data_IF_133766198512
#
_entry.id   IF_133766198512
#
_cell.length_a   1.000
_cell.length_b   1.000
_cell.length_c   1.000
_cell.angle_alpha   90.00
_cell.angle_beta   90.00
_cell.angle_gamma   90.00
#
_symmetry.space_group_name_H-M   'P 1'
#
loop_
_entity.id
_entity.type
_entity.pdbx_description
1 polymer ?
#
# COMPACT_ATOMS: atom_id res chain seq x y z
N UNK A 1 -10.69 -9.93 6.78
CA UNK A 1 -11.07 -10.31 6.27
C UNK A 1 -9.91 -11.57 5.08
N UNK A 2 -8.94 -11.46 4.77
CA UNK A 2 -8.01 -11.89 3.92
C UNK A 2 -6.59 -12.88 5.02
N UNK A 3 -6.22 -14.24 4.30
CA UNK A 3 -5.56 -14.74 5.03
C UNK A 3 -4.41 -14.64 4.14
N UNK A 4 -3.42 -13.27 3.94
CA UNK A 4 -2.21 -13.54 3.13
C UNK A 4 -0.86 -14.05 3.73
N UNK A 5 -0.57 -15.26 3.00
CA UNK A 5 0.54 -15.78 3.65
C UNK A 5 2.13 -15.62 4.14
N UNK A 6 2.36 -13.92 4.20
CA UNK A 6 3.08 -12.89 4.65
C UNK A 6 2.37 -12.47 5.87
N UNK A 7 1.37 -12.38 5.98
CA UNK A 7 0.56 -11.09 6.94
C UNK A 7 0.48 -11.74 8.31
N UNK A 8 0.92 -11.22 9.68
CA UNK A 8 -0.11 -11.71 10.79
C UNK A 8 -0.84 -11.04 11.39
N UNK A 9 -1.55 -10.56 10.66
CA UNK A 9 -2.54 -9.86 11.18
C UNK A 9 -3.23 -11.13 11.06
N UNK A 10 -4.40 -11.08 12.57
CA UNK A 10 -5.08 -12.49 12.73
C UNK A 10 -6.72 -12.39 11.69
N UNK A 11 -6.39 -13.33 10.89
CA UNK A 11 -7.66 -13.54 10.15
C UNK A 11 -9.13 -13.87 10.41
N UNK A 12 -10.38 -13.81 10.16
CA UNK A 12 -11.54 -14.08 10.57
C UNK A 12 -12.50 -12.97 10.22
N UNK A 13 -13.61 -13.36 11.15
CA UNK A 13 -14.77 -12.18 10.95
C UNK A 13 -14.33 -10.91 11.70
N UNK A 14 -14.33 -9.80 11.14
CA UNK A 14 -13.95 -8.41 12.12
C UNK A 14 -15.18 -8.24 12.66
N UNK A 15 -14.82 -7.55 14.07
CA UNK A 15 -15.67 -6.80 14.89
C UNK A 15 -16.82 -5.91 13.98
N UNK A 16 -18.21 -5.43 14.62
CA UNK A 16 -18.48 -3.94 13.42
C UNK A 16 -17.54 -2.97 13.68
N UNK A 17 -17.95 -2.38 12.48
CA UNK A 17 -17.47 -0.86 11.94
C UNK A 17 -17.63 -0.07 13.82
N UNK A 18 -16.52 0.42 14.13
CA UNK A 18 -16.54 1.84 15.58
C UNK A 18 -17.01 2.94 14.37
N UNK A 19 -18.27 3.68 14.75
CA UNK A 19 -18.93 4.80 13.82
C UNK A 19 -17.63 5.96 14.05
N UNK A 20 -17.25 5.95 15.44
CA UNK A 20 -16.57 6.83 15.83
C UNK A 20 -15.23 6.73 15.66
N UNK A 21 -14.46 6.01 15.55
CA UNK A 21 -13.25 5.65 14.32
C UNK A 21 -12.37 6.63 13.67
N UNK A 22 -13.23 7.26 12.68
CA UNK A 22 -12.86 8.20 11.92
C UNK A 22 -12.34 9.45 12.97
N UNK A 23 -13.15 9.61 13.90
CA UNK A 23 -12.84 11.17 14.59
C UNK A 23 -11.65 11.17 15.63
N UNK A 24 -12.08 9.63 16.12
CA UNK A 24 -10.53 9.34 16.76
C UNK A 24 -9.58 8.88 15.84
N UNK A 25 -9.11 8.86 15.30
CA UNK A 25 -7.83 9.02 13.95
C UNK A 25 -7.35 10.08 14.60
N UNK A 26 -8.61 11.23 13.39
CA UNK A 26 -8.35 12.47 13.44
C UNK A 26 -7.92 12.99 14.33
N UNK A 27 -8.41 12.65 16.09
CA UNK A 27 -8.13 13.84 17.12
C UNK A 27 -6.67 12.88 17.72
N UNK A 28 -6.32 11.82 17.28
CA UNK A 28 -4.80 11.23 17.31
C UNK A 28 -3.85 12.09 16.72
N UNK A 29 -4.31 11.74 15.65
CA UNK A 29 -3.41 12.97 14.29
C UNK A 29 -3.24 14.37 14.99
N UNK A 30 -4.16 15.16 15.68
CA UNK A 30 -4.21 16.16 16.41
C UNK A 30 -3.14 16.08 17.59
N UNK A 31 -3.98 15.51 18.48
CA UNK A 31 -2.70 15.18 19.49
C UNK A 31 -1.50 14.88 19.52
N UNK A 32 -1.10 14.00 18.34
CA UNK A 32 0.69 13.82 18.03
C UNK A 32 1.30 14.83 17.41
N UNK A 33 0.46 15.90 16.96
CA UNK A 33 0.61 17.36 16.19
C UNK A 33 1.91 16.74 14.57
N UNK A 34 0.88 15.65 14.10
CA UNK A 34 1.96 15.20 12.81
C UNK A 34 1.37 16.14 11.71
N UNK A 35 2.65 16.73 11.06
CA UNK A 35 2.67 17.26 9.89
C UNK A 35 2.52 16.25 8.56
N UNK A 36 3.10 14.91 8.86
CA UNK A 36 2.68 13.93 7.67
C UNK A 36 1.82 12.74 8.50
N UNK A 37 0.51 11.74 7.63
CA UNK A 37 -0.16 10.66 8.68
C UNK A 37 -0.31 9.76 7.37
N UNK A 38 0.38 8.54 7.70
CA UNK A 38 0.15 7.25 6.56
C UNK A 38 -0.83 6.38 7.85
N UNK A 39 -1.95 6.37 7.01
CA UNK A 39 -3.33 5.48 7.97
C UNK A 39 -3.47 4.40 6.85
N UNK A 40 -3.69 3.06 7.65
CA UNK A 40 -3.97 1.88 6.97
C UNK A 40 -5.21 0.83 7.65
N UNK A 41 -5.48 0.28 6.90
CA UNK A 41 -6.21 -0.67 7.48
C UNK A 41 -6.13 -2.17 7.67
N UNK A 42 -7.06 -2.85 8.12
CA UNK A 42 -7.44 -4.56 7.64
C UNK A 42 -8.34 -4.60 6.61
N UNK A 43 -8.80 -5.73 5.87
CA UNK A 43 -9.40 -5.78 4.37
C UNK A 43 -10.66 -6.00 5.04
N UNK A 44 -11.80 -5.14 4.45
CA UNK A 44 -13.49 -5.37 4.92
C UNK A 44 -14.02 -6.06 4.37
N UNK A 45 -13.82 -7.07 3.39
CA UNK A 45 -14.63 -8.32 2.18
C UNK A 45 -15.69 -8.47 3.27
N UNK A 46 -16.22 -8.52 4.21
CA UNK A 46 -17.68 -8.51 4.81
C UNK A 46 -18.48 -7.44 4.70
N UNK A 47 -18.02 -6.59 4.50
CA UNK A 47 -19.21 -5.18 3.64
C UNK A 47 -19.73 -4.86 3.00
N UNK A 48 -20.88 -4.38 2.18
CA UNK A 48 -21.09 -4.26 1.31
C UNK A 48 -20.75 -3.30 0.21
N UNK A 49 -19.76 -2.26 0.64
CA UNK A 49 -18.65 -1.26 -0.02
C UNK A 49 -17.15 -1.44 0.36
N UNK A 50 -17.36 -2.99 0.62
CA UNK A 50 -15.71 -3.26 1.23
C UNK A 50 -14.99 -2.30 2.26
N UNK A 51 -15.76 -1.23 2.95
CA UNK A 51 -15.73 -0.46 3.83
C UNK A 51 -14.98 1.13 3.01
N UNK A 52 -15.63 0.85 2.31
CA UNK A 52 -14.88 2.45 1.23
C UNK A 52 -15.61 3.72 1.53
N UNK A 53 -16.36 3.78 2.36
CA UNK A 53 -17.36 5.15 3.18
C UNK A 53 -16.61 5.22 4.29
N UNK A 54 -16.36 3.83 5.03
CA UNK A 54 -15.28 4.11 6.50
C UNK A 54 -13.87 5.15 6.04
N UNK A 55 -13.14 4.37 4.77
CA UNK A 55 -12.30 5.21 4.05
C UNK A 55 -12.42 6.71 4.13
N UNK A 56 -13.75 6.78 3.25
CA UNK A 56 -13.83 8.27 2.98
C UNK A 56 -13.63 9.04 4.13
N UNK A 57 -14.84 8.39 5.25
CA UNK A 57 -15.38 9.68 6.45
C UNK A 57 -14.16 9.17 7.45
N UNK A 58 -13.20 8.70 7.09
CA UNK A 58 -11.81 8.90 8.14
C UNK A 58 -11.04 10.16 7.69
N UNK A 59 -10.25 9.82 6.28
CA UNK A 59 -9.63 11.15 5.36
C UNK A 59 -10.44 12.53 5.72
N UNK A 60 -11.54 12.78 5.61
CA UNK A 60 -12.71 13.66 5.58
C UNK A 60 -12.23 14.81 7.16
N UNK A 61 -12.69 13.49 7.78
CA UNK A 61 -12.68 14.11 9.66
C UNK A 61 -10.97 14.70 9.52
N UNK A 62 -9.78 13.36 9.31
CA UNK A 62 -8.54 13.76 9.54
C UNK A 62 -8.68 15.45 8.73
N UNK A 63 -8.67 15.77 7.51
CA UNK A 63 -8.64 17.04 7.08
C UNK A 63 -9.21 18.20 7.82
N UNK A 64 -10.43 17.36 7.89
CA UNK A 64 -11.30 18.63 8.71
C UNK A 64 -10.61 19.35 9.96
N UNK A 65 -10.22 18.01 10.82
CA UNK A 65 -9.75 18.52 12.52
C UNK A 65 -8.36 18.64 12.26
N UNK A 66 -7.30 18.19 11.02
CA UNK A 66 -5.87 18.61 10.79
C UNK A 66 -5.23 19.12 9.51
N UNK A 67 -5.82 20.42 8.73
CA UNK A 67 -6.12 20.75 7.70
C UNK A 67 -4.57 21.15 7.04
N UNK A 68 -3.70 21.02 7.87
CA UNK A 68 -2.23 21.20 7.50
C UNK A 68 -1.69 19.66 7.31
N UNK A 69 -2.13 18.78 8.25
CA UNK A 69 -1.75 17.02 8.07
C UNK A 69 -1.86 16.83 6.49
N UNK A 70 -0.65 16.53 5.90
CA UNK A 70 -0.67 15.67 4.56
C UNK A 70 -1.04 14.32 4.86
N UNK A 71 -2.03 13.65 3.80
CA UNK A 71 -2.67 12.32 3.94
C UNK A 71 -1.86 11.05 3.18
N UNK A 72 -0.93 10.27 3.71
CA UNK A 72 -1.02 9.09 3.13
C UNK A 72 -2.39 8.08 2.90
N UNK A 73 -2.74 7.34 2.24
CA UNK A 73 -3.62 6.02 2.86
C UNK A 73 -3.43 4.64 2.06
N UNK A 74 -2.79 3.74 2.79
CA UNK A 74 -2.52 2.23 2.23
C UNK A 74 -3.99 2.19 2.41
N UNK A 75 -5.08 1.71 0.91
CA UNK A 75 -5.92 0.85 1.02
C UNK A 75 -6.39 -0.31 0.34
N UNK A 76 -7.05 -1.47 0.27
CA UNK A 76 -6.91 -2.51 -0.11
C UNK A 76 -7.34 -1.90 -1.82
N UNK A 77 -7.44 -3.60 -2.26
CA UNK A 77 -7.85 -3.42 -3.76
C UNK A 77 -9.56 -3.25 -3.74
N UNK A 78 -10.02 -3.05 -3.08
CA UNK A 78 -11.70 -2.71 -3.30
C UNK A 78 -11.74 -4.34 -4.38
N UNK A 79 -11.69 -4.73 -4.61
CA UNK A 79 -11.84 -6.19 -5.61
C UNK A 79 -11.52 -5.15 -7.26
N UNK A 80 -11.16 -4.58 -7.63
CA UNK A 80 -11.13 -3.34 -8.61
C UNK A 80 -12.56 -2.50 -8.76
N UNK A 81 -13.24 -2.16 -8.10
CA UNK A 81 -14.45 -1.62 -8.01
C UNK A 81 -14.00 -0.48 -8.39
N UNK A 82 -14.61 0.72 -9.07
CA UNK A 82 -14.22 2.29 -9.41
C UNK A 82 -14.62 2.91 -9.27
N UNK A 83 -16.15 2.38 -8.75
CA UNK A 83 -16.93 3.33 -7.80
C UNK A 83 -16.99 3.48 -5.99
N UNK A 84 -16.02 2.20 -5.91
CA UNK A 84 -15.31 2.46 -4.37
C UNK A 84 -14.20 3.29 -4.39
N UNK A 85 -13.14 3.02 -5.35
CA UNK A 85 -12.05 3.81 -5.08
C UNK A 85 -12.58 5.34 -5.35
N UNK A 86 -13.40 5.80 -6.34
CA UNK A 86 -13.64 7.39 -5.99
C UNK A 86 -14.42 7.47 -5.18
N UNK A 87 -14.63 7.00 -4.26
CA UNK A 87 -15.18 7.02 -2.81
C UNK A 87 -13.99 8.18 -2.15
N UNK A 88 -13.00 7.18 -1.99
CA UNK A 88 -11.59 7.35 -1.41
C UNK A 88 -10.91 8.34 -2.19
N UNK A 89 -10.94 8.50 -3.56
CA UNK A 89 -10.42 9.73 -4.18
C UNK A 89 -11.32 11.09 -4.07
N UNK A 90 -12.73 11.21 -3.99
CA UNK A 90 -13.02 12.05 -3.52
C UNK A 90 -13.29 12.71 -1.93
N UNK A 91 -12.09 11.85 -1.07
CA UNK A 91 -12.41 12.55 -0.09
C UNK A 91 -10.87 13.32 -0.20
N UNK A 92 -9.67 13.40 -1.14
CA UNK A 92 -8.96 13.68 -1.70
C UNK A 92 -7.66 13.90 -1.01
N UNK A 93 -7.41 12.22 -0.36
CA UNK A 93 -6.22 12.26 0.41
C UNK A 93 -5.09 12.72 -0.37
N UNK A 94 -3.77 12.83 -0.08
CA UNK A 94 -2.32 13.59 -0.53
C UNK A 94 -1.89 12.47 -1.25
N UNK A 95 -2.13 11.16 -0.82
CA UNK A 95 -1.12 10.07 -1.34
C UNK A 95 -2.27 8.92 -1.28
N UNK A 96 -2.18 8.22 -2.67
CA UNK A 96 -2.85 6.79 -2.73
C UNK A 96 -2.20 5.88 -2.61
N UNK A 97 -1.30 4.55 -1.55
CA UNK A 97 -0.84 3.58 -1.61
C UNK A 97 -1.89 2.49 -2.41
N UNK A 98 -1.66 1.07 -2.77
CA UNK A 98 -1.78 0.32 -2.79
C UNK A 98 -0.41 -0.81 -3.55
N UNK A 99 -0.34 -1.96 -2.40
CA UNK A 99 0.76 -2.76 -2.58
C UNK A 99 0.54 -3.49 -3.70
N UNK A 100 1.67 -3.77 -4.59
CA UNK A 100 1.84 -5.09 -5.13
C UNK A 100 2.03 -6.15 -4.59
N UNK A 101 3.00 -6.10 -3.19
CA UNK A 101 3.12 -7.35 -2.11
C UNK A 101 4.44 -7.80 -3.04
N UNK A 102 4.19 -8.76 -4.39
CA UNK A 102 5.27 -9.50 -4.57
C UNK A 102 5.41 -9.32 -6.38
N UNK A 103 6.23 -9.88 -7.04
CA UNK A 103 6.15 -10.22 -8.55
C UNK A 103 4.72 -11.51 -8.98
N UNK A 104 4.55 -10.90 -10.13
CA UNK A 104 3.16 -11.74 -10.90
C UNK A 104 2.87 -13.45 -10.52
N UNK A 105 4.67 -14.22 -10.95
CA UNK A 105 4.36 -15.47 -10.48
C UNK A 105 4.26 -15.78 -9.23
N UNK A 106 4.89 -14.94 -7.93
CA UNK A 106 4.51 -15.88 -6.54
C UNK A 106 3.27 -14.73 -6.08
N UNK A 107 2.86 -14.00 -6.67
CA UNK A 107 1.16 -12.94 -6.18
C UNK A 107 0.07 -14.21 -5.40
N UNK A 108 -0.19 -15.49 -6.80
CA UNK A 108 -1.30 -16.37 -5.88
C UNK A 108 -1.12 -17.13 -5.55
N UNK A 109 0.84 -17.41 -4.40
CA UNK A 109 1.42 -18.05 -3.36
C UNK A 109 1.08 -17.72 -2.26
N UNK A 110 1.10 -16.25 -2.16
CA UNK A 110 1.07 -15.67 -0.98
C UNK A 110 -0.26 -14.42 -0.76
N UNK A 111 -0.93 -14.12 -1.85
CA UNK A 111 -1.69 -13.22 -1.89
C UNK A 111 -3.31 -14.60 -1.52
N UNK A 112 -4.26 -14.18 -0.75
CA UNK A 112 -5.42 -14.98 -0.64
C UNK A 112 -6.31 -14.71 -1.37
N UNK A 113 -6.85 -13.60 -1.87
CA UNK A 113 -7.86 -13.22 -2.76
C UNK A 113 -7.37 -12.02 -3.75
N UNK A 114 -6.45 -11.16 -3.09
CA UNK A 114 -5.58 -10.19 -4.21
C UNK A 114 -5.11 -10.67 -4.96
N UNK A 115 -5.41 -9.91 -6.25
CA UNK A 115 -5.10 -10.34 -8.31
C UNK A 115 -4.30 -9.37 -7.79
N UNK A 116 -2.95 -9.81 -9.06
CA UNK A 116 -2.01 -9.04 -9.60
C UNK A 116 -2.16 -8.19 -10.46
N UNK A 117 -3.09 -8.42 -11.88
CA UNK A 117 -3.62 -7.42 -12.50
C UNK A 117 -4.90 -6.52 -11.82
N UNK A 118 -5.90 -7.33 -11.17
CA UNK A 118 -6.39 -5.88 -10.24
C UNK A 118 -5.85 -4.95 -9.63
N UNK A 119 -4.74 -5.25 -8.94
CA UNK A 119 -3.82 -4.32 -8.27
C UNK A 119 -3.20 -3.21 -9.23
N UNK A 120 -3.00 -3.61 -10.51
CA UNK A 120 -2.64 -2.92 -11.34
C UNK A 120 -3.51 -1.87 -11.86
N UNK A 121 -4.68 -2.34 -12.65
CA UNK A 121 -6.16 -1.23 -12.38
C UNK A 121 -6.07 -0.35 -11.16
N UNK A 122 -5.87 -0.85 -10.08
CA UNK A 122 -5.99 0.11 -8.64
C UNK A 122 -5.47 0.87 -8.71
N UNK A 123 -4.42 0.76 -8.97
CA UNK A 123 -2.94 1.88 -9.13
C UNK A 123 -3.31 2.90 -10.69
N UNK A 124 -3.66 2.18 -11.81
CA UNK A 124 -3.90 3.14 -13.25
C UNK A 124 -5.14 3.89 -12.49
N UNK A 125 -6.04 3.64 -11.88
CA UNK A 125 -7.37 4.10 -11.64
C UNK A 125 -7.06 5.64 -11.07
N UNK A 126 -5.88 5.11 -9.66
CA UNK A 126 -5.49 6.18 -8.56
C UNK A 126 -4.91 7.06 -9.43
N UNK A 127 -3.77 6.98 -10.75
CA UNK A 127 -3.03 7.63 -11.44
C UNK A 127 -3.87 9.00 -12.10
N UNK A 128 -4.76 8.01 -12.91
CA UNK A 128 -5.62 8.96 -14.12
C UNK A 128 -6.66 9.55 -13.37
N UNK A 129 -7.22 9.26 -12.03
CA UNK A 129 -7.70 10.89 -11.39
C UNK A 129 -6.62 11.81 -10.84
N UNK A 130 -5.63 11.64 -11.16
CA UNK A 130 -4.84 12.90 -10.62
C UNK A 130 -3.94 12.71 -9.31
N UNK A 131 -4.63 11.34 -8.24
CA UNK A 131 -3.83 11.77 -7.29
C UNK A 131 -2.54 10.65 -7.59
N UNK A 132 -1.51 11.16 -6.64
CA UNK A 132 -0.45 11.05 -6.45
C UNK A 132 -0.28 9.30 -6.05
N UNK A 133 0.11 8.51 -7.03
CA UNK A 133 0.31 6.82 -6.46
C UNK A 133 1.18 6.19 -6.39
N UNK A 134 1.37 5.43 -5.15
CA UNK A 134 2.34 4.55 -4.60
C UNK A 134 2.13 3.34 -4.05
N UNK A 135 3.54 2.54 -4.35
CA UNK A 135 3.38 0.85 -4.26
C UNK A 135 4.30 0.08 -3.77
N UNK A 136 3.97 -0.46 -2.78
CA UNK A 136 4.94 -1.70 -2.51
C UNK A 136 5.34 -2.22 -2.76
N UNK A 137 6.64 -3.61 -2.35
CA UNK A 137 6.52 -4.81 -2.60
C UNK A 137 7.93 -5.36 -1.48
N UNK A 138 7.59 -6.72 -1.27
CA UNK A 138 8.61 -7.15 -0.60
C UNK A 138 9.64 -8.03 -1.33
N UNK A 139 10.52 -8.37 -0.84
CA UNK A 139 11.81 -9.15 -1.93
C UNK A 139 12.31 -10.41 -0.99
N UNK A 140 12.25 -11.40 -1.61
CA UNK A 140 13.31 -12.74 -0.56
C UNK A 140 11.94 -13.37 -0.57
N UNK A 141 10.69 -13.43 -1.30
CA UNK A 141 10.06 -14.43 -1.41
C UNK A 141 10.06 -15.72 -2.64
N UNK A 142 11.55 -15.33 -3.34
CA UNK A 142 11.95 -16.17 -4.20
C UNK A 142 11.53 -15.47 -5.67
N UNK A 143 11.59 -14.52 -5.75
CA UNK A 143 11.32 -13.88 -7.22
C UNK A 143 13.01 -13.70 -7.65
N UNK A 144 13.13 -13.49 -8.70
CA UNK A 144 14.18 -12.84 -9.48
C UNK A 144 14.29 -11.32 -9.86
N UNK A 145 15.51 -11.28 -10.02
CA UNK A 145 16.20 -9.90 -10.22
C UNK A 145 15.03 -9.08 -11.39
N UNK A 146 14.72 -10.02 -12.53
CA UNK A 146 14.33 -9.81 -13.52
C UNK A 146 13.06 -9.84 -13.61
N UNK A 147 12.19 -10.67 -12.55
CA UNK A 147 10.83 -10.50 -12.15
C UNK A 147 10.51 -8.85 -11.83
N UNK A 148 11.46 -8.44 -10.56
CA UNK A 148 11.46 -7.49 -9.66
C UNK A 148 11.63 -6.39 -11.00
N UNK A 149 12.27 -6.82 -12.04
CA UNK A 149 12.20 -5.38 -12.59
C UNK A 149 10.79 -5.34 -14.04
N UNK A 150 10.17 -6.04 -14.26
CA UNK A 150 9.09 -6.43 -14.79
C UNK A 150 8.17 -5.76 -14.03
N UNK A 151 8.42 -6.51 -12.52
CA UNK A 151 6.95 -5.37 -11.93
C UNK A 151 6.59 -3.98 -11.86
N UNK A 152 8.36 -3.22 -11.87
CA UNK A 152 8.91 -1.83 -11.90
C UNK A 152 7.99 -1.19 -13.39
N UNK A 153 8.21 -2.23 -14.36
CA UNK A 153 7.73 -1.38 -15.83
C UNK A 153 6.13 -1.92 -15.54
N UNK A 154 5.83 -2.96 -15.22
CA UNK A 154 4.34 -2.84 -14.90
C UNK A 154 3.64 -1.50 -14.38
N UNK A 155 4.89 -1.45 -13.02
CA UNK A 155 4.12 -0.13 -12.22
C UNK A 155 4.16 1.60 -12.91
N UNK A 156 4.91 1.43 -13.64
CA UNK A 156 4.98 2.75 -14.28
C UNK A 156 4.26 2.88 -15.57
N UNK A 157 4.23 1.39 -16.53
CA UNK A 157 3.10 1.61 -16.78
C UNK A 157 1.24 1.60 -16.87
N UNK A 158 1.51 1.35 -15.20
CA UNK A 158 -0.31 1.93 -14.50
C UNK A 158 0.00 3.32 -13.86
N UNK A 159 0.72 4.08 -14.15
CA UNK A 159 1.15 5.32 -13.64
C UNK A 159 1.79 5.84 -12.40
N UNK A 160 2.37 4.71 -11.60
CA UNK A 160 3.10 4.83 -10.27
C UNK A 160 3.97 5.72 -10.21
N UNK A 161 3.91 6.34 -9.24
CA UNK A 161 5.31 7.39 -8.94
C UNK A 161 6.27 7.13 -8.09
N UNK A 162 5.73 6.42 -7.02
CA UNK A 162 6.22 6.20 -5.94
C UNK A 162 6.27 4.86 -5.37
N UNK A 163 7.59 3.94 -5.43
CA UNK A 163 7.93 2.59 -5.22
C UNK A 163 8.50 2.24 -4.11
N UNK A 164 8.28 1.48 -3.30
CA UNK A 164 8.70 0.83 -2.08
C UNK A 164 9.34 -0.14 -2.04
N UNK A 165 10.47 -0.77 -1.65
CA UNK A 165 11.33 -2.62 -1.37
C UNK A 165 11.83 -2.27 -0.28
N UNK A 166 11.06 -3.88 0.19
CA UNK A 166 11.76 -3.67 1.78
C UNK A 166 12.11 -5.39 1.85
N UNK A 167 13.01 -5.67 2.42
CA UNK A 167 13.18 -7.36 3.12
C UNK A 167 11.83 -7.74 3.37
N UNK A 168 11.33 -8.99 2.97
CA UNK A 168 10.18 -10.01 3.44
C UNK A 168 11.06 -10.42 5.08
N UNK A 169 10.15 -10.50 6.03
CA UNK A 169 10.50 -11.16 7.08
C UNK A 169 9.40 -12.35 7.74
N UNK A 170 9.76 -13.11 7.68
CA UNK A 170 8.92 -14.16 8.24
C UNK A 170 7.99 -14.07 9.51
N UNK A 171 6.82 -13.71 9.33
CA UNK A 171 6.24 -13.69 11.38
C UNK A 171 6.30 -14.68 11.93
N UNK A 172 6.02 -16.28 11.50
CA UNK A 172 6.17 -17.39 12.21
C UNK A 172 6.41 -19.09 11.31
N UNK A 173 6.79 -19.60 11.72
CA UNK A 173 6.58 -20.63 10.83
C UNK A 173 5.52 -21.39 9.88
N UNK A 174 4.28 -20.58 10.52
CA UNK A 174 3.11 -20.99 9.64
C UNK A 174 3.09 -20.10 8.29
N UNK A 175 3.72 -18.72 8.23
CA UNK A 175 3.82 -17.54 7.02
C UNK A 175 4.53 -18.87 5.93
N UNK A 176 4.41 -17.79 4.70
CA UNK A 176 5.78 -18.16 4.19
C UNK A 176 6.61 -18.05 4.11
N UNK A 177 7.54 -19.33 3.70
CA UNK A 177 9.20 -19.47 4.16
C UNK A 177 9.79 -18.10 3.48
N UNK A 178 10.98 -17.53 3.96
CA UNK A 178 12.11 -16.55 3.41
C UNK A 178 12.72 -17.57 2.83
N UNK A 179 13.05 -17.40 1.17
CA UNK A 179 13.91 -17.77 0.20
C UNK A 179 15.12 -17.33 0.02
N UNK A 180 15.11 -15.77 0.57
CA UNK A 180 16.75 -15.34 0.18
C UNK A 180 16.47 -13.75 1.34
N UNK A 181 17.46 -13.79 1.80
CA UNK A 181 18.00 -12.48 2.53
C UNK A 181 18.72 -11.82 1.43
N UNK A 182 18.10 -10.80 1.03
CA UNK A 182 18.47 -10.03 -0.36
C UNK A 182 19.85 -8.89 0.17
N UNK A 183 20.59 -8.77 -0.47
CA UNK A 183 21.93 -8.27 0.07
C UNK A 183 21.70 -6.42 0.01
N UNK A 184 22.10 -6.02 0.69
CA UNK A 184 21.92 -4.45 0.81
C UNK A 184 22.43 -3.37 -0.66
N UNK A 185 23.40 -4.45 -1.56
CA UNK A 185 23.80 -4.16 -2.58
C UNK A 185 22.47 -4.25 -3.52
N UNK A 186 22.09 -5.16 -3.42
CA UNK A 186 21.08 -5.75 -4.55
C UNK A 186 19.62 -4.50 -4.25
N UNK A 187 19.70 -3.81 -2.66
CA UNK A 187 18.14 -3.31 -2.56
C UNK A 187 19.15 -1.89 -2.79
N UNK A 188 20.51 -1.35 -3.27
CA UNK A 188 20.82 -0.11 -4.09
C UNK A 188 20.55 -0.14 -5.25
N UNK A 189 21.16 -1.41 -5.85
CA UNK A 189 20.56 -1.88 -7.16
C UNK A 189 19.16 -1.47 -8.12
N UNK A 190 18.23 -1.96 -7.34
CA UNK A 190 16.74 -1.69 -7.21
C UNK A 190 16.42 -0.47 -6.75
N UNK A 191 16.84 0.29 -5.83
CA UNK A 191 16.77 1.78 -6.29
C UNK A 191 17.47 2.70 -7.46
N UNK A 192 18.77 1.96 -7.51
CA UNK A 192 18.77 2.87 -9.59
C UNK A 192 18.47 2.81 -9.95
N UNK A 193 17.78 1.24 -10.67
CA UNK A 193 17.03 0.74 -11.55
C UNK A 193 15.85 1.62 -11.83
N UNK A 194 14.93 1.68 -10.39
CA UNK A 194 13.33 2.06 -10.73
C UNK A 194 13.78 3.42 -11.12
N UNK A 195 14.85 4.46 -10.43
CA UNK A 195 15.01 5.76 -10.44
C UNK A 195 15.30 6.25 -11.90
N UNK A 196 16.18 5.49 -13.01
CA UNK A 196 16.60 5.30 -14.16
C UNK A 196 15.16 4.98 -15.31
N UNK A 197 14.27 4.10 -14.54
CA UNK A 197 13.40 3.78 -15.02
C UNK A 197 12.07 4.94 -15.06
N UNK A 198 12.22 5.33 -14.17
CA UNK A 198 11.61 6.78 -14.44
C UNK A 198 10.45 7.43 -13.12
N UNK A 199 10.75 6.25 -12.38
CA UNK A 199 9.85 6.44 -10.86
C UNK A 199 10.40 8.24 -9.96
N UNK A 200 9.67 8.86 -9.75
CA UNK A 200 9.69 9.95 -9.22
C UNK A 200 10.90 9.50 -7.49
N UNK A 201 10.61 8.35 -7.02
CA UNK A 201 10.59 8.12 -5.58
C UNK A 201 10.82 6.42 -5.45
N UNK A 202 12.33 6.11 -4.66
CA UNK A 202 12.38 5.22 -4.56
C UNK A 202 12.83 4.68 -3.30
N UNK A 203 12.30 3.92 -2.30
CA UNK A 203 13.17 3.91 -1.04
C UNK A 203 13.28 2.23 -1.47
N UNK A 204 14.20 2.06 -1.39
CA UNK A 204 14.71 0.82 -1.13
C UNK A 204 15.82 0.25 -0.07
N UNK A 205 15.37 -0.56 1.33
CA UNK A 205 16.61 -0.99 1.89
C UNK A 205 15.73 -2.19 2.71
N UNK A 206 16.54 -3.51 3.04
CA UNK A 206 16.24 -4.76 4.24
C UNK A 206 14.73 -3.80 5.16
N UNK A 207 14.83 -3.00 5.88
CA UNK A 207 13.84 -2.05 6.40
C UNK A 207 13.06 -1.83 6.15
N UNK A 208 13.13 -1.09 5.00
CA UNK A 208 11.97 -0.08 4.14
C UNK A 208 10.22 -0.84 4.44
N UNK A 209 9.86 0.12 4.45
CA UNK A 209 8.21 -0.57 4.67
C UNK A 209 7.75 0.61 4.24
N UNK A 210 5.47 0.52 3.93
CA UNK A 210 5.40 1.47 3.14
C UNK A 210 5.25 2.63 3.92
N UNK A 211 5.28 2.76 5.05
CA UNK A 211 5.54 4.40 5.34
C UNK A 211 6.77 4.67 5.75
N UNK A 212 7.87 4.05 5.21
CA UNK A 212 9.26 4.35 5.55
C UNK A 212 9.35 5.85 4.79
N UNK A 213 10.14 6.99 5.39
CA UNK A 213 10.03 8.30 5.36
C UNK A 213 9.14 8.68 4.29
N UNK A 214 7.83 8.78 4.33
CA UNK A 214 6.46 8.86 3.78
C UNK A 214 6.25 10.76 3.60
N UNK A 215 7.08 11.24 4.34
CA UNK A 215 6.84 12.58 4.76
C UNK A 215 7.62 12.97 3.23
N UNK A 216 8.65 12.39 2.74
CA UNK A 216 9.31 13.22 2.09
C UNK A 216 8.92 12.75 0.09
N UNK A 217 7.59 11.99 0.58
CA UNK A 217 7.02 11.52 -0.59
C UNK A 217 5.85 12.54 -0.96
N UNK A 218 5.66 13.91 -0.24
CA UNK A 218 4.98 14.93 -0.51
C UNK A 218 5.21 15.94 -1.50
N UNK A 219 6.92 15.88 -1.51
CA UNK A 219 7.52 17.03 -2.14
C UNK A 219 7.79 17.04 -3.74
#
# INVERSE_FOLDING_TARGET
TRSCKFCNTQTGRPHPLDVNEPVHVAESIALMKLDHAVITSVDRDDLPDLGAEHWARTIREIKRLNPQTTIEVLIPDFQGKTELLNQVIEAHPDIISHNMETVRRISPLVRSAANYDTSLQVISHISKNGVKSKSGIMVGLGETPEEVETLMDDLLAAGCQILTIGQYLQPSHRHYPVAEYVTPQQFAKYKIIGLEKGFNIVESAPLVRSSYHAEKHIR
#
